data_IF_921737551261
#
_entry.id   IF_921737551261
#
_cell.length_a   1.000
_cell.length_b   1.000
_cell.length_c   1.000
_cell.angle_alpha   90.00
_cell.angle_beta   90.00
_cell.angle_gamma   90.00
#
_symmetry.space_group_name_H-M   'P 1'
#
loop_
_entity.id
_entity.type
_entity.pdbx_description
1 polymer ?
#
# COMPACT_ATOMS: atom_id res chain seq x y z
N UNK A 1 4.18 -6.91 -14.22
CA UNK A 1 4.45 -6.15 -13.34
C UNK A 1 2.90 -6.01 -12.50
N UNK A 2 2.54 -5.87 -11.46
CA UNK A 2 1.55 -5.90 -10.88
C UNK A 2 0.54 -4.52 -11.30
N UNK A 3 -0.31 -4.79 -11.78
CA UNK A 3 -1.55 -3.68 -11.79
C UNK A 3 -2.95 -3.72 -10.17
N UNK A 4 -1.89 -3.94 -8.93
CA UNK A 4 -2.82 -4.04 -7.99
C UNK A 4 -2.91 -2.18 -7.72
N UNK A 5 -4.45 -2.43 -7.18
CA UNK A 5 -4.75 -1.18 -6.69
C UNK A 5 -5.12 -1.40 -5.20
N UNK A 6 -5.01 -0.01 -4.65
CA UNK A 6 -4.90 -0.19 -2.83
C UNK A 6 -5.75 1.10 -2.46
N UNK A 7 -7.36 0.63 -1.76
CA UNK A 7 -8.25 1.25 -1.49
C UNK A 7 -7.73 2.36 -0.22
N UNK A 8 -7.60 3.56 -0.38
CA UNK A 8 -7.24 4.60 1.07
C UNK A 8 -8.73 5.10 1.42
N UNK A 9 -8.96 4.92 2.70
CA UNK A 9 -9.57 5.50 3.81
C UNK A 9 -9.69 6.64 4.43
N UNK A 10 -10.56 7.56 4.60
CA UNK A 10 -10.34 8.77 5.36
C UNK A 10 -10.35 8.23 7.20
N UNK A 11 -9.63 9.04 7.73
CA UNK A 11 -9.90 8.55 9.21
C UNK A 11 -11.05 8.07 10.30
N UNK A 12 -12.40 8.19 9.45
CA UNK A 12 -13.28 7.58 9.79
C UNK A 12 -14.07 6.07 9.03
N UNK A 13 -12.73 6.24 8.33
CA UNK A 13 -13.43 4.69 7.26
C UNK A 13 -13.93 4.74 5.94
N UNK A 14 -14.69 5.79 5.85
CA UNK A 14 -15.28 6.34 4.45
C UNK A 14 -14.19 6.38 3.84
N UNK A 15 -14.63 5.49 2.12
CA UNK A 15 -13.60 5.90 1.14
C UNK A 15 -12.99 6.89 0.58
N UNK A 16 -12.14 7.22 0.64
CA UNK A 16 -11.07 8.87 -0.04
C UNK A 16 -10.88 8.31 -1.54
N UNK A 17 -10.00 7.34 -2.42
CA UNK A 17 -9.75 7.08 -3.28
C UNK A 17 -9.18 6.02 -3.54
N UNK A 18 -8.85 5.48 -4.78
CA UNK A 18 -7.84 4.39 -4.79
C UNK A 18 -6.36 4.54 -5.66
N UNK A 19 -5.62 4.33 -5.18
CA UNK A 19 -4.41 5.03 -5.86
C UNK A 19 -3.43 3.15 -6.14
N UNK A 20 -1.92 3.27 -7.21
CA UNK A 20 -1.62 2.59 -7.43
C UNK A 20 -0.96 1.83 -5.85
N UNK A 21 -0.68 1.04 -5.80
CA UNK A 21 0.21 0.59 -4.87
C UNK A 21 1.57 0.68 -4.36
N UNK A 22 2.42 1.18 -5.51
CA UNK A 22 3.55 2.40 -5.40
C UNK A 22 3.18 3.33 -4.65
N UNK A 23 2.29 4.24 -5.06
CA UNK A 23 1.95 5.10 -4.06
C UNK A 23 1.47 5.30 -2.89
N UNK A 24 1.14 3.72 -2.76
CA UNK A 24 0.06 2.98 -0.92
C UNK A 24 1.50 2.88 -0.20
N UNK A 25 2.52 2.45 -0.86
CA UNK A 25 3.85 2.11 -0.58
C UNK A 25 4.43 4.05 -0.09
N UNK A 26 4.26 4.76 -0.55
CA UNK A 26 5.31 6.54 -0.62
C UNK A 26 4.21 6.33 0.36
N UNK A 27 3.04 6.57 0.62
CA UNK A 27 2.54 7.19 1.67
C UNK A 27 2.57 6.67 3.01
N UNK A 28 3.14 4.90 3.14
CA UNK A 28 3.24 4.48 4.30
C UNK A 28 4.74 4.85 4.84
N UNK A 29 5.73 5.23 3.83
CA UNK A 29 7.49 5.82 4.35
C UNK A 29 6.64 7.10 4.67
N UNK A 30 6.39 7.76 4.04
CA UNK A 30 5.96 9.26 4.65
C UNK A 30 4.91 9.73 5.86
N UNK A 31 4.95 8.43 6.30
CA UNK A 31 3.56 8.61 7.86
C UNK A 31 2.52 9.07 7.35
N UNK A 32 2.21 9.17 6.53
CA UNK A 32 0.96 9.81 5.87
C UNK A 32 -0.62 9.15 5.97
N UNK A 33 -0.44 7.33 6.44
CA UNK A 33 -1.54 6.29 6.08
C UNK A 33 -0.87 5.18 6.97
N UNK A 34 -1.60 4.77 7.45
CA UNK A 34 -1.38 2.94 8.09
C UNK A 34 -2.23 2.02 7.53
N UNK A 35 -1.57 0.80 6.92
CA UNK A 35 -2.21 -0.19 7.05
C UNK A 35 -3.23 -1.30 7.31
N UNK A 36 -4.63 -1.12 6.66
CA UNK A 36 -5.24 -1.81 7.49
C UNK A 36 -5.28 -3.02 6.56
N UNK A 37 -5.31 -3.38 5.97
CA UNK A 37 -4.50 -5.20 5.47
C UNK A 37 -3.35 -4.66 4.40
N UNK A 38 -3.14 -5.77 3.85
CA UNK A 38 -1.92 -6.48 2.71
C UNK A 38 -2.91 -7.35 2.03
N UNK A 39 -2.58 -7.51 0.64
CA UNK A 39 -2.33 -8.52 -0.22
C UNK A 39 -1.45 -9.87 0.15
N UNK A 40 -2.20 -10.64 -0.43
CA UNK A 40 -0.93 -12.13 -0.47
C UNK A 40 0.34 -11.99 -1.09
N UNK A 41 0.56 -10.96 -1.77
CA UNK A 41 1.54 -10.78 -2.47
C UNK A 41 2.49 -10.17 -1.70
N UNK A 42 3.74 -10.65 -1.92
CA UNK A 42 4.98 -9.53 -1.30
C UNK A 42 5.96 -9.15 -2.39
N UNK A 43 7.15 -8.53 -2.65
CA UNK A 43 7.95 -8.33 -3.21
C UNK A 43 9.49 -8.52 -2.68
N UNK A 44 10.23 -8.57 -3.31
CA UNK A 44 11.69 -8.73 -2.73
C UNK A 44 12.03 -7.38 -3.58
N UNK A 45 12.77 -6.23 -2.58
CA UNK A 45 13.56 -4.98 -3.31
C UNK A 45 14.75 -5.48 -3.87
N UNK A 46 15.37 -4.55 -4.49
CA UNK A 46 17.27 -4.96 -4.70
C UNK A 46 18.41 -5.33 -3.57
N UNK A 47 17.70 -4.35 -2.62
CA UNK A 47 18.26 -4.83 -1.35
C UNK A 47 18.10 -5.88 -0.26
N UNK A 48 17.34 -6.89 -1.06
CA UNK A 48 16.81 -8.17 -0.42
C UNK A 48 15.96 -8.07 0.88
N UNK A 49 15.53 -6.56 0.80
CA UNK A 49 14.09 -6.59 2.08
C UNK A 49 13.07 -7.04 1.25
N UNK A 50 12.08 -7.67 1.64
CA UNK A 50 10.65 -7.99 1.78
C UNK A 50 9.31 -7.36 2.02
N UNK A 51 8.59 -6.61 1.00
CA UNK A 51 7.83 -5.97 0.92
C UNK A 51 6.18 -6.19 0.73
N UNK A 52 5.39 -6.18 1.78
CA UNK A 52 4.15 -6.24 1.24
C UNK A 52 3.39 -5.46 0.85
N UNK A 53 2.29 -5.78 -0.48
CA UNK A 53 1.48 -4.98 -1.32
C UNK A 53 0.50 -4.25 -0.61
N UNK A 54 0.11 -3.60 0.20
CA UNK A 54 -1.37 -2.80 0.69
C UNK A 54 -2.25 -3.47 -0.16
N UNK A 55 -3.36 -3.49 0.51
CA UNK A 55 -4.84 -3.57 -0.52
C UNK A 55 -5.67 -2.89 -0.34
#
# INVERSE_FOLDING_TARGET
>A
MYNARTIVLNGDYSYLNSVSWQKAIRLLVKGKASVLKYTEISLKTAENVMIKIPA
#
